data_IF_563347340909
#
_entry.id   IF_563347340909
#
_cell.length_a   1.000
_cell.length_b   1.000
_cell.length_c   1.000
_cell.angle_alpha   90.00
_cell.angle_beta   90.00
_cell.angle_gamma   90.00
#
_symmetry.space_group_name_H-M   'P 1'
#
loop_
_entity.id
_entity.type
_entity.pdbx_description
1 polymer ?
#
# COMPACT_ATOMS: atom_id res chain seq x y z
N UNK A 1 -60.43 -10.54 -27.44
CA UNK A 1 -58.97 -10.26 -26.71
C UNK A 1 -59.22 -9.13 -26.20
N UNK A 2 -59.06 -9.20 -24.71
CA UNK A 2 -58.66 -8.45 -23.45
C UNK A 2 -57.10 -7.56 -23.82
N UNK A 3 -57.49 -6.44 -24.40
CA UNK A 3 -56.45 -5.80 -23.39
C UNK A 3 -56.36 -4.33 -23.17
N UNK A 4 -57.07 -4.15 -21.39
CA UNK A 4 -56.91 -3.08 -20.91
C UNK A 4 -55.47 -2.48 -19.96
N UNK A 5 -55.29 -1.33 -19.99
CA UNK A 5 -53.99 -0.94 -19.30
C UNK A 5 -52.72 -0.39 -20.08
N UNK A 6 -52.10 0.44 -19.50
CA UNK A 6 -52.35 1.81 -18.99
C UNK A 6 -51.57 2.59 -19.22
N UNK A 7 -51.60 3.91 -19.39
CA UNK A 7 -50.72 4.95 -19.36
C UNK A 7 -50.12 5.16 -18.04
N UNK A 8 -48.92 5.25 -17.86
CA UNK A 8 -47.94 6.11 -16.69
C UNK A 8 -46.98 6.94 -17.73
N UNK A 9 -47.20 8.02 -17.46
CA UNK A 9 -46.05 8.62 -17.45
C UNK A 9 -45.92 9.95 -16.88
N UNK A 10 -44.21 9.95 -15.93
CA UNK A 10 -43.65 10.56 -15.24
C UNK A 10 -42.50 11.27 -15.22
N UNK A 11 -42.25 12.40 -15.88
CA UNK A 11 -41.39 13.00 -15.92
C UNK A 11 -40.61 13.58 -14.64
N UNK A 12 -39.73 13.34 -14.87
CA UNK A 12 -38.56 14.03 -13.64
C UNK A 12 -37.76 15.10 -14.38
N UNK A 13 -37.69 16.40 -13.59
CA UNK A 13 -37.03 17.26 -13.94
C UNK A 13 -35.46 17.21 -13.81
N UNK A 14 -34.79 18.17 -14.89
CA UNK A 14 -33.22 19.22 -14.62
C UNK A 14 -32.81 19.23 -13.33
N UNK A 15 -31.85 18.97 -12.64
CA UNK A 15 -31.03 19.81 -11.97
C UNK A 15 -29.69 20.53 -12.35
N UNK A 16 -29.86 21.61 -12.68
CA UNK A 16 -29.22 22.88 -12.83
C UNK A 16 -28.23 22.69 -12.11
N UNK A 17 -26.36 22.81 -12.64
CA UNK A 17 -25.49 23.77 -11.86
C UNK A 17 -25.46 24.86 -10.95
N UNK A 18 -25.05 25.04 -9.77
CA UNK A 18 -24.69 25.94 -9.13
C UNK A 18 -23.19 26.16 -8.85
N UNK A 19 -22.83 27.19 -9.63
CA UNK A 19 -21.54 27.95 -9.10
C UNK A 19 -21.53 28.96 -8.30
N UNK A 20 -20.52 28.72 -7.16
CA UNK A 20 -21.22 29.92 -6.20
C UNK A 20 -19.51 29.61 -4.86
N UNK A 21 -18.42 30.93 -5.50
CA UNK A 21 -17.31 30.83 -4.83
C UNK A 21 -18.02 31.66 -4.00
N UNK A 22 -17.11 31.97 -2.42
CA UNK A 22 -17.18 32.67 -1.55
C UNK A 22 -16.50 32.25 -0.34
N UNK A 23 -15.02 32.60 0.29
CA UNK A 23 -14.09 32.27 1.17
C UNK A 23 -15.16 31.97 2.50
N UNK A 24 -15.14 31.23 3.62
CA UNK A 24 -14.97 31.85 5.16
C UNK A 24 -13.89 30.51 5.72
N UNK A 25 -12.68 31.05 5.74
CA UNK A 25 -11.71 30.52 6.87
C UNK A 25 -11.91 30.09 8.36
N UNK A 26 -11.93 28.82 8.68
CA UNK A 26 -11.32 28.42 9.72
C UNK A 26 -10.93 26.88 9.80
N UNK A 27 -10.24 26.40 10.41
CA UNK A 27 -8.93 25.28 9.91
C UNK A 27 -9.13 23.64 10.52
N UNK A 28 -9.52 23.11 9.29
CA UNK A 28 -8.97 21.56 9.71
C UNK A 28 -8.06 21.35 9.03
N UNK A 29 -6.84 21.22 9.65
CA UNK A 29 -5.92 20.76 9.84
C UNK A 29 -6.38 19.02 8.83
N UNK A 30 -6.51 18.93 7.46
CA UNK A 30 -6.63 17.99 6.42
C UNK A 30 -5.25 17.76 6.68
N UNK A 31 -4.30 16.73 6.73
CA UNK A 31 -2.98 16.68 6.56
C UNK A 31 -2.92 15.83 5.17
N UNK A 32 -3.56 16.60 4.22
CA UNK A 32 -3.69 16.27 2.66
C UNK A 32 -1.72 16.12 2.45
N UNK A 33 -1.48 15.16 3.20
CA UNK A 33 -0.07 14.39 1.93
C UNK A 33 -0.23 14.31 0.49
N UNK A 34 0.63 15.43 0.31
CA UNK A 34 0.28 15.55 -1.61
C UNK A 34 1.23 14.58 -2.06
N UNK A 35 0.69 13.49 -2.25
CA UNK A 35 1.51 12.54 -3.05
C UNK A 35 1.81 13.24 -4.85
N UNK A 36 3.03 13.79 -4.41
CA UNK A 36 3.48 13.90 -6.02
C UNK A 36 3.69 13.51 -6.31
N UNK A 37 3.22 13.45 -7.80
CA UNK A 37 3.30 13.22 -9.32
C UNK A 37 4.59 12.90 -9.96
N UNK A 38 5.90 12.62 -8.57
CA UNK A 38 7.28 12.80 -9.42
C UNK A 38 8.00 11.43 -8.91
N UNK A 39 7.61 10.59 -8.79
CA UNK A 39 7.86 9.54 -8.06
C UNK A 39 8.82 8.49 -9.64
N UNK A 40 9.68 9.65 -9.98
CA UNK A 40 11.06 9.07 -10.82
C UNK A 40 11.55 8.35 -10.23
N UNK A 41 11.83 7.32 -11.09
CA UNK A 41 12.99 6.18 -11.38
C UNK A 41 13.56 5.97 -10.14
N UNK A 42 13.76 6.41 -8.89
CA UNK A 42 14.60 6.22 -7.61
C UNK A 42 14.72 5.23 -6.91
N UNK A 43 14.79 4.26 -7.25
CA UNK A 43 14.85 2.90 -6.51
C UNK A 43 15.08 3.25 -5.04
N UNK A 44 14.44 2.81 -4.50
CA UNK A 44 14.37 3.21 -2.89
C UNK A 44 14.34 1.44 -2.55
N UNK A 45 15.13 1.04 -2.05
CA UNK A 45 15.26 -0.87 -1.38
C UNK A 45 16.25 -1.48 -0.68
N UNK A 46 15.71 -2.05 0.20
CA UNK A 46 16.97 -2.73 1.51
C UNK A 46 16.27 -4.14 1.17
N UNK A 47 17.87 -4.85 0.76
CA UNK A 47 17.92 -6.46 0.47
C UNK A 47 17.75 -6.76 1.74
N UNK A 48 16.89 -7.28 1.86
CA UNK A 48 16.75 -8.26 3.55
C UNK A 48 16.80 -9.49 3.14
N UNK A 49 18.13 -10.87 4.35
CA UNK A 49 18.19 -11.73 4.23
C UNK A 49 17.57 -11.92 5.56
N UNK A 50 16.87 -12.62 5.62
CA UNK A 50 15.70 -13.21 6.71
C UNK A 50 15.96 -14.04 8.01
N UNK A 51 16.71 -14.78 6.91
CA UNK A 51 17.87 -16.09 8.03
C UNK A 51 19.17 -15.61 8.93
N UNK A 52 19.19 -14.88 8.15
CA UNK A 52 20.46 -14.46 9.22
C UNK A 52 20.19 -12.84 9.84
N UNK A 53 18.99 -12.16 9.91
CA UNK A 53 18.38 -11.04 10.21
C UNK A 53 19.39 -9.85 9.79
N UNK A 54 19.76 -10.20 8.14
CA UNK A 54 20.46 -8.74 8.27
C UNK A 54 19.71 -8.23 6.69
N UNK A 55 20.00 -6.93 6.87
CA UNK A 55 19.90 -5.79 5.57
C UNK A 55 20.98 -5.04 4.79
N UNK A 56 20.73 -5.21 3.94
CA UNK A 56 21.38 -4.23 3.16
C UNK A 56 20.96 -2.92 1.97
N UNK A 57 21.51 -1.73 2.13
CA UNK A 57 20.88 -1.34 0.79
C UNK A 57 21.76 -1.05 -0.44
N UNK A 58 20.31 -1.07 -1.17
CA UNK A 58 20.17 -1.28 -2.68
C UNK A 58 20.40 0.32 -3.15
N UNK A 59 21.51 0.73 -3.36
CA UNK A 59 21.83 2.24 -3.83
C UNK A 59 20.54 3.15 -3.79
N UNK A 60 20.50 4.12 -2.96
CA UNK A 60 20.70 5.26 -3.29
C UNK A 60 20.57 6.10 -1.91
N UNK A 61 22.05 7.06 -1.80
CA UNK A 61 22.74 7.78 -0.99
C UNK A 61 21.78 9.09 -0.67
N UNK A 62 20.76 9.41 -1.39
CA UNK A 62 20.39 10.74 -1.81
C UNK A 62 18.85 10.85 -0.99
N UNK A 63 18.31 9.87 -0.77
CA UNK A 63 16.69 9.68 -1.05
C UNK A 63 16.71 9.84 1.07
N UNK A 64 16.67 11.20 2.00
CA UNK A 64 16.55 10.68 2.97
C UNK A 64 14.88 10.92 3.32
N UNK A 65 14.37 9.93 3.82
CA UNK A 65 13.10 9.60 3.92
C UNK A 65 12.21 9.70 2.53
N UNK A 66 11.86 8.17 1.83
CA UNK A 66 11.05 7.98 1.20
C UNK A 66 10.01 7.87 1.56
N UNK A 67 8.93 8.15 0.18
CA UNK A 67 7.52 8.63 0.41
C UNK A 67 7.56 6.98 0.13
N UNK A 68 5.70 6.50 0.94
CA UNK A 68 5.75 5.35 0.81
C UNK A 68 5.51 4.85 -0.64
N UNK A 69 5.02 5.29 -1.84
CA UNK A 69 4.74 5.06 -3.17
C UNK A 69 6.13 4.50 -3.99
N UNK A 70 7.14 5.46 -3.62
CA UNK A 70 8.94 4.73 -3.78
C UNK A 70 8.91 3.67 -3.45
N UNK A 71 8.88 3.25 -2.17
CA UNK A 71 9.19 1.96 -1.54
C UNK A 71 7.96 1.15 -2.42
N UNK A 72 7.15 1.31 -2.40
CA UNK A 72 6.18 0.01 -3.32
C UNK A 72 6.57 -0.02 -4.21
N UNK A 73 6.95 1.09 -5.27
CA UNK A 73 7.47 0.78 -6.67
C UNK A 73 8.71 -0.04 -6.64
N UNK A 74 9.64 0.45 -5.67
CA UNK A 74 10.59 -0.37 -5.25
C UNK A 74 10.89 -2.26 -4.93
N UNK A 75 9.58 -2.36 -4.19
CA UNK A 75 9.04 -4.03 -4.51
C UNK A 75 8.73 -4.49 -5.02
N UNK A 76 7.99 -3.96 -6.01
CA UNK A 76 6.91 -4.32 -7.33
C UNK A 76 8.10 -4.85 -7.91
N UNK A 77 9.56 -3.76 -8.52
CA UNK A 77 10.24 -4.59 -9.63
C UNK A 77 11.04 -5.18 -9.26
N UNK A 78 11.35 -5.49 -7.45
CA UNK A 78 11.97 -6.84 -7.05
C UNK A 78 11.12 -7.89 -7.22
N UNK A 79 9.93 -7.45 -7.24
CA UNK A 79 8.48 -9.27 -6.79
C UNK A 79 7.65 -8.93 -7.59
N UNK A 80 8.01 -9.14 -9.00
CA UNK A 80 7.00 -8.51 -9.66
C UNK A 80 5.56 -9.45 -9.91
N UNK A 81 5.42 -10.57 -9.37
CA UNK A 81 4.34 -11.39 -9.32
C UNK A 81 3.97 -11.70 -8.27
N UNK A 82 4.42 -10.46 -7.15
CA UNK A 82 3.34 -10.48 -5.73
C UNK A 82 3.64 -9.00 -5.96
N UNK A 83 2.68 -8.37 -6.49
CA UNK A 83 2.10 -7.06 -6.36
C UNK A 83 1.56 -6.02 -5.06
N UNK A 84 2.43 -5.17 -4.33
CA UNK A 84 2.05 -4.45 -3.14
C UNK A 84 1.12 -3.42 -4.00
N UNK A 85 -0.23 -3.08 -3.51
CA UNK A 85 -0.51 -1.78 -3.76
C UNK A 85 -1.04 -1.22 -2.42
N UNK A 86 -0.90 0.15 -2.81
CA UNK A 86 -1.46 1.24 -1.75
C UNK A 86 -2.61 1.26 -1.03
N UNK A 87 -3.13 1.34 -0.49
CA UNK A 87 -4.75 1.49 -0.23
C UNK A 87 -5.20 2.52 1.08
N UNK A 88 -4.63 3.25 1.89
CA UNK A 88 -4.57 4.44 2.58
C UNK A 88 -3.56 4.22 3.90
N UNK A 89 -2.98 5.10 4.35
CA UNK A 89 -2.59 5.42 6.04
C UNK A 89 -3.92 5.15 7.12
N UNK A 90 -3.85 5.01 8.32
CA UNK A 90 -4.86 4.93 9.51
C UNK A 90 -4.15 4.84 10.68
N UNK A 91 -4.24 6.41 11.07
CA UNK A 91 -2.96 6.27 13.07
C UNK A 91 -1.48 6.12 12.24
N UNK A 92 -0.60 5.20 12.62
CA UNK A 92 0.57 4.93 12.51
C UNK A 92 0.54 3.76 11.47
N UNK A 93 -0.37 3.09 11.21
CA UNK A 93 -0.81 1.91 10.45
C UNK A 93 -0.72 1.96 8.70
N UNK A 94 0.10 1.36 7.72
CA UNK A 94 0.35 1.52 6.15
C UNK A 94 -0.43 0.47 6.19
N UNK A 95 -1.85 0.58 5.18
CA UNK A 95 -2.96 -0.54 4.75
C UNK A 95 -2.20 -0.82 3.62
N UNK A 96 -2.04 -1.90 3.13
CA UNK A 96 -2.04 -1.98 1.41
C UNK A 96 -2.83 -3.72 1.37
N UNK A 97 -2.57 -4.16 0.34
CA UNK A 97 -3.30 -4.95 -0.97
C UNK A 97 -2.32 -6.01 -2.01
N UNK A 98 -2.69 -6.97 -1.95
CA UNK A 98 -1.98 -7.86 -2.81
C UNK A 98 -2.93 -8.54 -3.42
N UNK A 99 -2.91 -8.04 -4.84
CA UNK A 99 -4.33 -8.29 -5.14
C UNK A 99 -4.54 -9.96 -5.82
N UNK A 100 -3.11 -10.18 -6.48
CA UNK A 100 -2.66 -11.29 -7.06
C UNK A 100 -1.94 -12.10 -5.92
N UNK A 101 -2.06 -12.76 -4.88
CA UNK A 101 -1.92 -13.17 -3.66
C UNK A 101 -1.29 -14.81 -3.98
N UNK A 102 -1.44 -15.49 -4.95
CA UNK A 102 -1.64 -17.07 -5.33
C UNK A 102 0.05 -18.01 -5.40
N UNK A 103 1.28 -16.58 -5.86
CA UNK A 103 2.19 -16.79 -6.09
C UNK A 103 3.04 -16.65 -4.22
N UNK A 104 2.27 -15.63 -3.70
CA UNK A 104 2.89 -15.67 -2.07
C UNK A 104 2.60 -16.84 -1.60
N UNK A 105 1.37 -16.90 -1.39
CA UNK A 105 0.26 -17.55 -0.60
C UNK A 105 0.35 -19.52 -1.06
N UNK A 106 1.23 -19.91 -2.07
CA UNK A 106 0.66 -21.26 -3.18
C UNK A 106 1.89 -21.50 -3.46
N UNK A 107 2.24 -20.25 -4.06
CA UNK A 107 3.88 -20.82 -5.36
C UNK A 107 5.06 -21.16 -4.81
N UNK A 108 5.28 -20.25 -3.17
CA UNK A 108 6.70 -19.68 -2.97
C UNK A 108 7.07 -20.25 -1.65
N UNK A 109 6.53 -21.17 -1.06
CA UNK A 109 6.46 -22.11 -0.16
C UNK A 109 6.51 -20.97 1.34
N UNK A 110 6.25 -21.73 2.34
CA UNK A 110 6.82 -20.81 3.92
C UNK A 110 7.54 -19.77 4.11
N UNK A 111 8.65 -20.59 3.71
CA UNK A 111 10.36 -19.76 3.60
C UNK A 111 10.43 -18.77 2.75
N UNK A 112 9.73 -18.89 1.59
CA UNK A 112 9.87 -17.83 0.37
C UNK A 112 8.86 -16.92 1.20
N UNK A 113 7.42 -16.99 1.49
CA UNK A 113 6.85 -16.10 2.00
C UNK A 113 7.23 -15.48 2.89
N UNK A 114 7.54 -16.28 4.19
CA UNK A 114 8.63 -15.71 5.58
C UNK A 114 9.29 -13.97 5.11
N UNK A 115 10.46 -14.60 4.23
CA UNK A 115 11.33 -13.78 3.59
C UNK A 115 10.89 -12.64 2.70
N UNK A 116 9.74 -12.80 1.88
CA UNK A 116 8.70 -11.82 1.13
C UNK A 116 8.29 -10.60 1.98
N UNK A 117 7.79 -11.55 3.08
CA UNK A 117 7.38 -10.33 4.25
C UNK A 117 8.16 -9.48 5.15
N UNK A 118 9.41 -10.33 5.51
CA UNK A 118 10.87 -9.23 6.10
C UNK A 118 10.81 -8.35 5.03
N UNK A 119 10.80 -8.62 3.87
CA UNK A 119 11.53 -7.80 3.02
C UNK A 119 10.64 -6.72 2.85
N UNK A 120 8.96 -7.21 2.61
CA UNK A 120 8.25 -6.14 2.43
C UNK A 120 8.55 -5.05 3.56
N UNK A 121 8.04 -5.66 5.26
CA UNK A 121 7.94 -4.64 6.10
C UNK A 121 8.93 -3.94 6.50
N UNK A 122 10.61 -4.40 6.22
CA UNK A 122 11.36 -3.77 6.35
C UNK A 122 11.46 -2.50 5.68
N UNK A 123 11.23 -2.86 4.48
CA UNK A 123 11.21 -1.54 3.60
C UNK A 123 10.09 -0.72 3.76
N UNK A 124 8.71 -1.22 3.82
CA UNK A 124 7.97 0.05 4.11
C UNK A 124 8.03 0.50 5.53
N UNK A 125 8.83 0.32 6.79
CA UNK A 125 8.50 0.87 7.74
C UNK A 125 9.84 1.90 7.49
N UNK A 126 10.65 1.71 6.26
CA UNK A 126 11.43 3.40 5.84
C UNK A 126 10.37 3.96 5.39
N UNK A 127 9.05 4.23 5.67
CA UNK A 127 8.10 5.51 5.31
C UNK A 127 7.81 5.85 6.35
N UNK A 128 7.70 7.52 6.81
CA UNK A 128 8.17 8.04 8.41
C UNK A 128 6.97 7.68 9.14
N UNK A 129 7.28 7.25 9.88
CA UNK A 129 5.46 7.41 11.48
C UNK A 129 4.98 6.36 11.25
N UNK A 130 5.15 5.40 10.29
CA UNK A 130 4.51 3.73 10.31
C UNK A 130 5.09 2.75 11.22
N UNK A 131 4.63 2.45 12.37
CA UNK A 131 4.64 1.52 13.09
C UNK A 131 4.18 0.17 12.88
N UNK A 132 2.90 0.23 11.94
CA UNK A 132 2.00 -1.42 11.32
C UNK A 132 1.97 -1.32 10.35
N UNK A 133 2.43 -2.32 9.94
CA UNK A 133 1.45 -2.67 8.28
C UNK A 133 0.61 -3.59 8.22
N UNK A 134 -0.18 -3.48 7.61
CA UNK A 134 -1.31 -4.25 7.36
C UNK A 134 -1.86 -4.55 5.71
N UNK A 135 -1.71 -5.97 5.44
CA UNK A 135 -1.50 -6.86 4.35
C UNK A 135 -2.88 -7.22 4.19
N UNK A 136 -3.65 -6.88 2.98
CA UNK A 136 -4.88 -7.28 2.78
C UNK A 136 -4.95 -8.26 1.27
N UNK A 137 -5.23 -9.55 1.58
CA UNK A 137 -5.18 -10.67 0.59
C UNK A 137 -5.49 -11.77 0.85
N UNK A 138 -6.08 -12.47 -0.05
CA UNK A 138 -6.64 -14.17 -0.04
C UNK A 138 -5.60 -14.59 0.78
N UNK A 139 -6.02 -15.32 2.12
CA UNK A 139 -4.89 -16.36 2.64
C UNK A 139 -4.82 -17.69 1.68
N UNK A 140 -3.89 -18.36 1.86
CA UNK A 140 -3.42 -19.62 1.54
C UNK A 140 -2.77 -20.67 2.18
N UNK A 141 -1.82 -21.43 1.83
CA UNK A 141 -1.42 -22.51 2.66
C UNK A 141 0.05 -21.91 3.29
N UNK A 142 0.49 -20.88 2.72
CA UNK A 142 1.49 -20.77 2.83
C UNK A 142 2.04 -19.13 3.79
N UNK A 143 1.07 -18.41 3.31
CA UNK A 143 0.52 -17.14 3.73
C UNK A 143 -1.13 -16.37 4.45
N UNK A 144 -0.55 -15.66 5.11
CA UNK A 144 -2.06 -15.45 5.15
C UNK A 144 -2.04 -14.13 5.92
N UNK A 145 -3.41 -13.05 5.68
CA UNK A 145 -3.20 -11.24 5.59
C UNK A 145 -3.50 -11.49 6.93
N UNK A 146 -2.60 -10.04 7.78
CA UNK A 146 -2.45 -9.83 8.72
C UNK A 146 -1.89 -8.54 8.81
N UNK A 147 -1.56 -7.89 10.39
CA UNK A 147 -0.82 -6.58 10.74
C UNK A 147 0.33 -7.35 11.41
N UNK A 148 1.60 -6.64 10.66
CA UNK A 148 2.96 -6.84 11.46
C UNK A 148 3.72 -5.28 11.99
N UNK A 149 4.17 -5.61 13.05
CA UNK A 149 4.81 -4.38 13.96
C UNK A 149 6.44 -4.30 13.45
N UNK A 150 6.77 -3.01 13.62
CA UNK A 150 7.99 -2.54 13.04
C UNK A 150 8.78 -3.49 14.38
N UNK A 151 8.80 -3.45 15.50
CA UNK A 151 9.15 -4.65 16.90
C UNK A 151 9.77 -6.09 16.58
N UNK A 152 8.44 -6.71 14.97
CA UNK A 152 9.05 -7.71 15.35
C UNK A 152 10.22 -7.89 14.00
N UNK A 153 10.78 -6.78 13.64
CA UNK A 153 12.16 -7.34 13.18
C UNK A 153 12.73 -6.21 13.19
N UNK A 154 12.83 -5.84 14.93
CA UNK A 154 13.80 -5.42 15.17
C UNK A 154 15.46 -5.92 15.26
N UNK A 155 15.23 -7.08 15.30
CA UNK A 155 16.43 -7.70 15.13
C UNK A 155 17.38 -7.79 13.64
N UNK A 156 16.54 -7.12 12.73
CA UNK A 156 17.27 -7.38 11.36
C UNK A 156 18.56 -5.92 11.53
N UNK A 157 19.59 -6.33 11.41
CA UNK A 157 20.63 -5.31 11.30
C UNK A 157 21.40 -4.99 9.77
N UNK A 158 21.65 -3.88 9.96
CA UNK A 158 21.84 -3.54 8.65
C UNK A 158 23.64 -3.53 8.41
N UNK A 159 24.01 -4.36 7.67
CA UNK A 159 25.06 -4.58 7.36
C UNK A 159 25.73 -3.75 5.71
N UNK A 160 27.08 -3.39 6.09
CA UNK A 160 28.11 -2.84 5.13
C UNK A 160 28.69 -3.47 4.26
#
# INVERSE_FOLDING_TARGET
MKKLFYIFTAISVLSCSNNADNNANEPVTNDTLAFGENAGDTLYFWNVNNEKSTRTKVLTDEVSNPNVQAIINGLNMVYPDILIRFSNITNDTLNVSIPQSEKLTQQIGTSGAAQFFATACVNLFEAHGINYIHFDFTAGDHAKPGIFSRQQFADIKEVK
#
